data_IF_628776937111
#
_entry.id   IF_628776937111
#
_cell.length_a   1.000
_cell.length_b   1.000
_cell.length_c   1.000
_cell.angle_alpha   90.00
_cell.angle_beta   90.00
_cell.angle_gamma   90.00
#
_symmetry.space_group_name_H-M   'P 1'
#
loop_
_entity.id
_entity.type
_entity.pdbx_description
1 polymer ?
#
# COMPACT_ATOMS: atom_id res chain seq x y z
N UNK A 1 70.38 -41.96 -27.60
CA UNK A 1 70.22 -40.55 -27.39
C UNK A 1 70.57 -39.36 -26.89
N UNK A 2 70.84 -38.26 -26.64
CA UNK A 2 71.03 -37.29 -25.67
C UNK A 2 70.64 -38.03 -24.29
N UNK A 3 69.15 -37.99 -24.58
CA UNK A 3 68.10 -37.47 -23.56
C UNK A 3 67.74 -39.17 -22.65
N UNK A 4 68.30 -40.38 -22.78
CA UNK A 4 68.57 -41.28 -22.29
C UNK A 4 68.38 -41.60 -21.04
N UNK A 5 69.19 -40.22 -20.47
CA UNK A 5 69.60 -40.74 -18.78
C UNK A 5 68.88 -39.45 -18.18
N UNK A 6 68.58 -38.55 -18.33
CA UNK A 6 67.69 -37.35 -18.41
C UNK A 6 65.94 -37.39 -18.06
N UNK A 7 65.48 -38.01 -16.82
CA UNK A 7 63.87 -37.73 -16.86
C UNK A 7 63.30 -36.36 -16.48
N UNK A 8 62.92 -36.04 -16.94
CA UNK A 8 61.64 -34.67 -16.51
C UNK A 8 60.41 -34.87 -16.23
N UNK A 9 60.24 -34.44 -15.32
CA UNK A 9 59.01 -34.86 -14.54
C UNK A 9 57.71 -34.39 -14.73
N UNK A 10 57.38 -32.90 -15.29
CA UNK A 10 56.90 -32.40 -16.12
C UNK A 10 57.39 -32.04 -17.11
N UNK A 11 58.16 -32.15 -17.97
CA UNK A 11 58.64 -31.52 -19.09
C UNK A 11 58.87 -32.58 -20.07
N UNK A 12 60.02 -32.27 -20.97
CA UNK A 12 60.11 -32.54 -22.36
C UNK A 12 61.80 -32.28 -22.43
N UNK A 13 62.59 -33.83 -22.50
CA UNK A 13 63.72 -33.47 -22.28
C UNK A 13 64.40 -33.10 -24.06
N UNK A 14 65.20 -32.02 -24.17
CA UNK A 14 65.36 -31.23 -25.32
C UNK A 14 67.06 -30.94 -25.37
N UNK A 15 67.58 -31.20 -26.31
CA UNK A 15 69.53 -30.56 -26.70
C UNK A 15 69.33 -29.08 -27.43
N UNK A 16 69.94 -28.47 -26.16
CA UNK A 16 70.25 -27.11 -26.89
C UNK A 16 71.44 -26.89 -26.36
N UNK A 17 72.30 -26.73 -27.54
CA UNK A 17 73.30 -26.77 -28.13
C UNK A 17 74.51 -27.81 -27.23
N UNK A 18 73.82 -28.98 -27.40
CA UNK A 18 74.84 -29.99 -26.45
C UNK A 18 75.03 -30.04 -25.16
N UNK A 19 73.61 -29.75 -24.59
CA UNK A 19 73.57 -29.22 -23.47
C UNK A 19 72.07 -29.86 -23.03
N UNK A 20 71.64 -30.96 -22.61
CA UNK A 20 70.55 -31.58 -22.43
C UNK A 20 69.57 -30.40 -21.12
N UNK A 21 68.18 -30.29 -21.70
CA UNK A 21 67.44 -29.18 -20.75
C UNK A 21 66.53 -29.65 -20.87
N UNK A 22 65.52 -30.08 -19.31
CA UNK A 22 64.20 -29.87 -19.30
C UNK A 22 63.70 -28.98 -19.63
N UNK A 23 62.67 -28.45 -20.66
CA UNK A 23 61.67 -27.78 -21.06
C UNK A 23 60.32 -27.81 -20.19
N UNK A 24 60.14 -27.16 -19.35
CA UNK A 24 59.23 -27.70 -18.25
C UNK A 24 57.63 -27.28 -18.93
N UNK A 25 56.85 -27.65 -18.60
CA UNK A 25 55.44 -28.06 -18.95
C UNK A 25 55.08 -26.31 -17.97
N UNK A 26 54.05 -25.72 -18.67
CA UNK A 26 53.45 -24.22 -17.65
C UNK A 26 53.17 -24.82 -16.06
N UNK A 27 53.69 -24.18 -15.46
CA UNK A 27 52.79 -23.64 -14.01
C UNK A 27 54.04 -24.67 -13.36
N UNK A 28 55.33 -25.43 -13.79
CA UNK A 28 56.12 -26.16 -13.34
C UNK A 28 57.93 -25.58 -13.35
N UNK A 29 58.64 -25.71 -12.39
CA UNK A 29 60.07 -25.15 -12.31
C UNK A 29 60.96 -26.65 -11.83
N UNK A 30 61.96 -25.86 -11.65
CA UNK A 30 63.44 -26.75 -11.40
C UNK A 30 64.26 -27.13 -12.61
N UNK A 31 65.13 -28.59 -12.31
CA UNK A 31 66.20 -29.03 -13.69
C UNK A 31 65.55 -29.95 -14.28
N UNK A 32 64.61 -30.86 -13.41
CA UNK A 32 63.30 -31.72 -13.52
C UNK A 32 62.15 -31.42 -13.90
N UNK A 33 61.85 -30.49 -13.99
CA UNK A 33 60.82 -29.56 -13.60
C UNK A 33 59.41 -30.32 -12.22
N UNK A 34 60.40 -30.54 -11.39
CA UNK A 34 59.54 -31.51 -10.39
C UNK A 34 58.95 -31.03 -9.30
N UNK A 35 59.02 -29.51 -9.30
CA UNK A 35 58.13 -28.11 -8.57
C UNK A 35 57.57 -27.30 -9.48
N UNK A 36 56.14 -27.73 -8.67
CA UNK A 36 54.78 -26.41 -9.20
C UNK A 36 55.48 -25.32 -8.74
N UNK A 37 55.19 -24.56 -9.54
CA UNK A 37 54.80 -23.09 -8.84
C UNK A 37 54.07 -22.67 -8.23
N UNK A 38 53.93 -21.97 -7.41
CA UNK A 38 52.42 -21.51 -6.65
C UNK A 38 52.39 -20.40 -6.80
N UNK A 39 51.48 -20.20 -7.81
CA UNK A 39 50.58 -18.73 -8.58
C UNK A 39 50.31 -17.78 -7.13
N UNK A 40 49.85 -18.67 -6.17
CA UNK A 40 49.07 -17.68 -5.17
C UNK A 40 50.15 -16.88 -4.15
N UNK A 41 51.49 -17.48 -4.59
CA UNK A 41 52.66 -16.76 -3.50
C UNK A 41 52.78 -15.03 -3.66
N UNK A 42 52.43 -14.81 -5.10
CA UNK A 42 52.26 -13.06 -5.79
C UNK A 42 51.25 -12.69 -4.69
N UNK A 43 50.15 -13.46 -4.45
CA UNK A 43 48.25 -12.70 -3.61
C UNK A 43 47.96 -12.40 -4.59
N UNK A 44 47.50 -12.64 -5.29
CA UNK A 44 47.02 -12.14 -6.73
C UNK A 44 45.05 -11.71 -6.19
N UNK A 45 44.83 -12.62 -5.24
CA UNK A 45 43.36 -12.09 -4.53
C UNK A 45 43.27 -10.81 -3.54
N UNK A 46 42.38 -9.73 -4.02
CA UNK A 46 42.35 -8.64 -3.90
C UNK A 46 40.91 -8.66 -2.17
N UNK A 47 41.13 -7.78 -1.80
CA UNK A 47 39.82 -7.30 -1.05
C UNK A 47 39.53 -8.40 0.55
N UNK A 48 41.24 -9.39 0.69
CA UNK A 48 40.83 -10.39 1.52
C UNK A 48 40.26 -11.85 0.65
N UNK A 49 40.18 -11.90 -0.48
CA UNK A 49 39.24 -13.19 -1.10
C UNK A 49 40.88 -14.59 -0.98
N UNK A 50 40.39 -15.44 -0.51
CA UNK A 50 41.44 -17.02 -0.21
C UNK A 50 41.73 -16.95 -1.73
N UNK A 51 42.97 -17.38 -1.88
CA UNK A 51 43.96 -17.99 -3.21
C UNK A 51 44.10 -19.47 -3.18
N UNK A 52 43.94 -20.20 -4.07
CA UNK A 52 43.57 -21.79 -4.17
C UNK A 52 44.48 -21.48 -5.51
N UNK A 53 46.35 -22.44 -5.28
CA UNK A 53 47.10 -22.59 -6.24
C UNK A 53 45.90 -23.57 -7.22
N UNK A 54 46.34 -23.38 -8.39
CA UNK A 54 46.21 -24.36 -9.45
C UNK A 54 47.33 -24.84 -11.07
N UNK A 55 47.62 -25.70 -11.50
CA UNK A 55 48.89 -26.10 -12.25
C UNK A 55 48.29 -24.94 -13.18
N UNK A 56 49.38 -23.45 -13.53
CA UNK A 56 49.76 -22.66 -14.52
C UNK A 56 48.47 -21.19 -13.76
N UNK A 57 47.80 -21.60 -12.82
CA UNK A 57 46.69 -21.07 -12.93
C UNK A 57 46.31 -20.85 -11.33
N UNK A 58 45.30 -19.64 -10.79
CA UNK A 58 45.05 -19.41 -9.47
C UNK A 58 43.54 -19.25 -9.57
N UNK A 59 42.78 -19.57 -8.47
CA UNK A 59 41.46 -19.55 -8.59
C UNK A 59 41.37 -18.49 -7.13
N UNK A 60 40.86 -16.90 -7.38
CA UNK A 60 40.29 -16.20 -5.89
C UNK A 60 39.03 -16.91 -5.49
N UNK A 61 38.92 -17.08 -4.10
CA UNK A 61 37.39 -17.03 -3.89
C UNK A 61 37.43 -15.77 -3.16
N UNK A 62 36.33 -15.24 -3.52
CA UNK A 62 35.97 -13.86 -3.51
C UNK A 62 34.73 -13.85 -2.11
N UNK A 63 35.27 -12.70 -0.97
CA UNK A 63 34.11 -12.26 -0.11
C UNK A 63 32.73 -11.96 -0.44
N UNK A 64 31.80 -12.26 0.51
CA UNK A 64 30.42 -11.60 -0.38
C UNK A 64 30.88 -10.00 -0.15
N UNK A 65 30.51 -9.71 -1.75
CA UNK A 65 30.01 -8.54 -2.31
C UNK A 65 32.03 -7.90 -2.93
N UNK A 66 32.42 -8.78 -3.17
CA UNK A 66 33.74 -8.54 -4.32
C UNK A 66 33.33 -10.11 -5.31
N UNK A 67 33.50 -9.52 -6.85
CA UNK A 67 33.86 -10.24 -8.04
C UNK A 67 35.06 -9.70 -8.88
N UNK A 68 35.08 -10.98 -9.50
CA UNK A 68 36.21 -10.43 -10.62
C UNK A 68 37.21 -11.66 -10.28
N UNK A 69 38.06 -12.23 -11.43
CA UNK A 69 39.07 -13.19 -11.20
C UNK A 69 39.46 -13.01 -10.39
N UNK A 70 40.34 -11.68 -9.82
CA UNK A 70 41.36 -11.38 -8.47
C UNK A 70 40.34 -10.73 -7.16
N UNK A 71 38.89 -11.14 -7.33
CA UNK A 71 38.00 -10.16 -6.03
C UNK A 71 38.14 -8.49 -6.22
N UNK A 72 38.71 -7.92 -7.20
CA UNK A 72 39.05 -6.54 -7.37
C UNK A 72 37.98 -5.64 -7.59
N UNK A 73 36.64 -5.90 -7.73
CA UNK A 73 35.41 -5.22 -7.97
C UNK A 73 34.49 -5.84 -6.97
N UNK A 74 34.35 -4.38 -6.31
CA UNK A 74 32.71 -4.51 -5.47
C UNK A 74 31.53 -4.37 -6.14
N UNK A 75 30.92 -5.87 -5.45
CA UNK A 75 29.80 -5.98 -6.01
C UNK A 75 28.39 -5.46 -5.36
N UNK A 76 28.30 -4.03 -5.34
CA UNK A 76 27.30 -3.16 -5.12
C UNK A 76 26.09 -3.71 -5.76
N UNK A 77 25.38 -4.89 -4.84
CA UNK A 77 23.90 -4.39 -5.34
C UNK A 77 23.43 -4.23 -6.74
N UNK A 78 23.74 -4.66 -7.76
CA UNK A 78 23.12 -5.16 -8.90
C UNK A 78 22.87 -6.35 -9.25
N UNK A 79 21.69 -6.72 -8.98
CA UNK A 79 21.55 -8.39 -8.87
C UNK A 79 20.98 -9.15 -7.52
N UNK A 80 19.89 -8.53 -6.69
CA UNK A 80 18.86 -9.64 -6.14
C UNK A 80 19.18 -11.52 -7.04
N UNK A 81 20.43 -11.69 -5.62
CA UNK A 81 20.02 -12.64 -4.58
C UNK A 81 20.00 -11.99 -3.54
N UNK A 82 18.56 -11.64 -3.26
CA UNK A 82 17.57 -11.64 -2.07
C UNK A 82 18.02 -12.97 -1.16
N UNK A 83 18.82 -13.39 -0.29
CA UNK A 83 18.23 -14.35 0.86
C UNK A 83 16.97 -13.57 0.54
N UNK A 84 15.52 -14.15 0.78
CA UNK A 84 14.53 -14.12 0.80
C UNK A 84 13.97 -14.11 2.46
N UNK A 85 14.70 -13.40 3.38
CA UNK A 85 14.75 -13.13 4.77
C UNK A 85 13.33 -12.23 4.19
N UNK A 86 11.94 -12.57 4.37
CA UNK A 86 10.82 -12.00 4.33
C UNK A 86 10.78 -11.15 4.83
N UNK A 87 11.20 -9.91 4.73
CA UNK A 87 11.16 -8.39 5.33
C UNK A 87 12.05 -7.12 4.87
N UNK A 88 12.22 -7.03 3.58
CA UNK A 88 12.64 -5.95 3.05
C UNK A 88 11.63 -5.03 2.16
N UNK A 89 10.55 -5.54 1.93
CA UNK A 89 9.82 -4.79 0.97
C UNK A 89 8.12 -4.42 1.29
N UNK A 90 8.11 -5.31 2.44
CA UNK A 90 6.56 -4.91 3.46
C UNK A 90 6.21 -3.41 3.69
N UNK A 91 6.37 -2.53 3.59
CA UNK A 91 6.39 -0.83 3.62
C UNK A 91 6.04 -0.21 2.20
N UNK A 92 5.73 -1.03 0.88
CA UNK A 92 5.47 -0.42 0.04
C UNK A 92 4.46 -0.99 -0.64
N UNK A 93 4.59 -2.30 -0.25
CA UNK A 93 2.94 -3.25 -0.64
C UNK A 93 1.94 -3.06 0.24
N UNK A 94 2.51 -2.68 1.84
CA UNK A 94 1.03 -2.31 2.57
C UNK A 94 0.54 -0.62 2.61
N UNK A 95 1.70 0.11 2.11
CA UNK A 95 1.31 1.72 1.79
C UNK A 95 0.17 1.36 0.80
N UNK A 96 0.72 0.61 -0.68
CA UNK A 96 -0.23 0.49 -1.52
C UNK A 96 -1.54 -0.34 -0.97
N UNK A 97 -1.34 -0.99 -0.73
CA UNK A 97 -2.95 -2.05 0.30
C UNK A 97 -3.78 -1.19 0.65
N UNK A 98 -3.26 -0.27 1.68
CA UNK A 98 -4.16 1.28 2.32
C UNK A 98 -4.46 1.74 1.53
N UNK A 99 -4.22 2.17 0.74
CA UNK A 99 -4.54 3.35 -0.45
C UNK A 99 -5.44 3.29 -1.15
N UNK A 100 -5.27 1.90 -1.39
CA UNK A 100 -6.48 1.12 -2.61
C UNK A 100 -7.63 0.63 -1.83
N UNK A 101 -7.71 0.33 -0.11
CA UNK A 101 -8.71 0.50 1.10
C UNK A 101 -8.74 1.42 0.73
N UNK A 102 -8.81 2.37 1.26
CA UNK A 102 -9.15 4.25 1.47
C UNK A 102 -9.70 4.27 0.35
N UNK A 103 -9.59 4.40 -1.20
CA UNK A 103 -10.49 4.81 -2.53
C UNK A 103 -11.20 3.86 -2.45
N UNK A 104 -11.25 2.27 -2.57
CA UNK A 104 -12.42 2.02 -2.41
C UNK A 104 -13.15 2.13 -1.19
N UNK A 105 -13.42 2.61 -0.02
CA UNK A 105 -14.17 3.26 0.85
C UNK A 105 -14.62 4.65 0.81
N UNK A 106 -14.04 5.93 -0.06
CA UNK A 106 -14.35 6.90 -0.51
C UNK A 106 -14.98 6.58 -1.63
N UNK A 107 -15.27 5.35 -2.83
CA UNK A 107 -16.16 5.29 -4.03
C UNK A 107 -17.11 4.52 -3.04
N UNK A 108 -17.58 3.64 -2.48
CA UNK A 108 -18.29 2.93 -1.50
C UNK A 108 -19.13 4.11 -1.02
N UNK A 109 -18.85 4.83 0.08
CA UNK A 109 -19.15 6.12 0.68
C UNK A 109 -19.75 7.49 -0.36
N UNK A 110 -19.16 7.81 -1.49
CA UNK A 110 -19.18 8.33 -2.09
C UNK A 110 -21.20 8.36 -2.97
N UNK A 111 -20.76 6.39 -3.67
CA UNK A 111 -22.09 5.71 -4.69
C UNK A 111 -23.19 5.96 -3.42
N UNK A 112 -22.96 5.52 -2.27
CA UNK A 112 -23.56 5.21 -1.19
C UNK A 112 -24.52 6.72 -0.70
N UNK A 113 -23.52 8.18 -0.54
CA UNK A 113 -24.16 8.91 -0.38
C UNK A 113 -25.13 9.95 -1.76
N UNK A 114 -24.85 9.53 -2.72
CA UNK A 114 -25.14 9.84 -3.98
C UNK A 114 -26.91 9.03 -4.36
N UNK A 115 -26.81 7.60 -3.92
CA UNK A 115 -27.54 7.00 -4.14
C UNK A 115 -28.65 7.47 -2.78
N UNK A 116 -28.27 7.90 -1.47
CA UNK A 116 -29.00 8.38 -0.74
C UNK A 116 -30.00 9.45 -0.92
N UNK A 117 -29.00 10.34 -1.50
CA UNK A 117 -29.59 11.60 -2.17
C UNK A 117 -30.73 11.32 -3.01
N UNK A 118 -30.32 10.54 -3.69
CA UNK A 118 -31.57 10.59 -4.93
C UNK A 118 -32.75 9.80 -4.62
N UNK A 119 -32.44 8.90 -3.45
CA UNK A 119 -33.95 8.13 -2.87
C UNK A 119 -34.65 9.25 -1.92
N UNK A 120 -34.00 10.56 -1.26
CA UNK A 120 -34.35 11.55 -0.49
C UNK A 120 -35.79 12.32 -1.36
N UNK A 121 -35.03 12.72 -2.54
CA UNK A 121 -35.17 13.78 -3.55
C UNK A 121 -36.27 13.36 -4.37
N UNK A 122 -36.62 11.76 -4.76
CA UNK A 122 -38.08 10.67 -4.99
C UNK A 122 -39.01 10.58 -4.07
N UNK A 123 -38.72 10.00 -2.62
CA UNK A 123 -39.52 10.08 -2.10
C UNK A 123 -39.98 11.52 -1.52
N UNK A 124 -39.11 12.67 -1.37
CA UNK A 124 -39.95 14.13 -1.11
C UNK A 124 -41.01 14.19 -2.83
N UNK A 125 -40.30 14.05 -3.70
CA UNK A 125 -41.46 14.37 -4.67
C UNK A 125 -42.80 13.59 -4.91
N UNK A 126 -42.52 12.04 -4.43
CA UNK A 126 -43.84 11.27 -4.01
C UNK A 126 -44.71 11.73 -3.35
N UNK A 127 -44.12 12.73 -2.01
CA UNK A 127 -44.89 13.13 -0.88
C UNK A 127 -45.40 14.40 -1.49
N UNK A 128 -44.57 15.16 -1.93
CA UNK A 128 -45.64 16.50 -1.90
C UNK A 128 -46.22 16.20 -3.25
N UNK A 129 -46.40 14.83 -4.34
CA UNK A 129 -47.88 14.73 -5.34
C UNK A 129 -48.77 14.49 -4.31
N UNK A 130 -48.58 13.45 -3.53
CA UNK A 130 -49.82 12.76 -3.16
C UNK A 130 -50.24 13.65 -1.95
N UNK A 131 -49.61 14.25 -1.50
CA UNK A 131 -49.94 15.61 -0.73
C UNK A 131 -50.65 16.35 -1.56
N UNK A 132 -50.72 16.98 -2.71
CA UNK A 132 -51.49 17.65 -4.12
C UNK A 132 -52.06 16.80 -4.13
N UNK A 133 -52.50 15.53 -4.41
CA UNK A 133 -53.88 14.86 -4.67
C UNK A 133 -54.48 14.96 -4.06
N UNK A 134 -54.10 14.73 -2.68
CA UNK A 134 -54.97 14.90 -1.42
C UNK A 134 -55.86 16.32 -0.85
N UNK A 135 -55.00 17.24 -1.26
CA UNK A 135 -55.41 18.39 -1.65
C UNK A 135 -56.63 18.98 -2.47
N UNK A 136 -56.22 18.49 -3.72
CA UNK A 136 -56.90 18.42 -4.96
C UNK A 136 -58.64 17.98 -4.45
N UNK A 137 -58.31 16.40 -3.99
CA UNK A 137 -59.80 15.68 -3.46
C UNK A 137 -60.43 16.10 -2.73
N UNK A 138 -60.30 17.68 -1.87
CA UNK A 138 -60.87 17.79 -0.66
C UNK A 138 -61.88 18.74 -0.66
N UNK A 139 -63.05 18.78 -0.91
CA UNK A 139 -64.40 19.21 -1.44
C UNK A 139 -64.93 20.43 -0.63
N UNK A 140 -64.31 20.82 0.62
CA UNK A 140 -63.71 22.19 1.27
C UNK A 140 -62.67 22.15 2.20
N UNK A 141 -62.67 23.57 2.22
CA UNK A 141 -61.62 24.27 3.24
C UNK A 141 -61.53 23.67 4.21
N UNK A 142 -62.44 23.25 5.12
CA UNK A 142 -61.93 22.49 6.37
C UNK A 142 -61.93 21.24 6.67
N UNK A 143 -61.93 20.75 4.97
CA UNK A 143 -61.06 19.04 4.85
C UNK A 143 -59.86 19.40 4.37
N UNK A 144 -59.65 20.43 3.54
CA UNK A 144 -58.40 20.48 3.43
C UNK A 144 -57.45 21.01 4.52
N UNK A 145 -57.58 21.83 5.37
CA UNK A 145 -57.37 22.05 6.45
C UNK A 145 -57.31 20.78 7.10
N UNK A 146 -57.74 20.20 7.21
CA UNK A 146 -57.60 18.81 8.10
C UNK A 146 -56.37 17.57 7.57
N UNK A 147 -56.71 17.75 6.05
CA UNK A 147 -55.30 17.09 5.48
C UNK A 147 -53.68 17.49 6.13
N UNK A 148 -54.08 18.97 5.83
CA UNK A 148 -52.63 20.28 6.23
C UNK A 148 -52.20 19.64 7.43
N UNK A 149 -53.05 19.43 8.42
CA UNK A 149 -52.92 19.27 10.26
C UNK A 149 -52.23 17.91 10.41
N UNK A 150 -53.01 17.02 9.79
CA UNK A 150 -52.54 15.59 10.37
C UNK A 150 -51.47 15.15 9.35
N UNK A 151 -50.90 16.07 8.39
CA UNK A 151 -49.22 15.72 7.68
C UNK A 151 -48.50 16.14 8.34
N UNK A 152 -48.54 17.62 9.30
CA UNK A 152 -47.41 18.15 10.32
C UNK A 152 -47.59 17.01 11.16
N UNK A 153 -47.70 16.75 11.46
CA UNK A 153 -47.42 15.28 12.46
C UNK A 153 -46.86 14.51 12.53
N UNK A 154 -46.73 13.86 10.75
CA UNK A 154 -45.72 12.88 10.28
C UNK A 154 -44.14 13.32 10.11
N UNK A 155 -44.18 14.57 10.03
CA UNK A 155 -42.61 15.24 9.27
C UNK A 155 -41.67 15.00 10.66
N UNK A 156 -41.67 14.86 11.98
CA UNK A 156 -41.03 14.61 12.80
C UNK A 156 -40.24 13.38 13.54
N UNK A 157 -40.88 12.27 12.39
CA UNK A 157 -40.59 10.66 12.86
C UNK A 157 -39.18 10.68 11.38
N UNK A 158 -38.91 11.20 10.72
CA UNK A 158 -38.15 11.20 9.92
C UNK A 158 -36.50 11.91 9.37
N UNK A 159 -36.47 11.40 11.62
CA UNK A 159 -35.04 12.09 11.45
C UNK A 159 -33.76 10.97 12.09
N UNK A 160 -33.38 10.97 10.46
CA UNK A 160 -31.70 10.17 10.88
C UNK A 160 -31.96 8.67 11.41
N UNK A 161 -30.90 7.40 10.54
CA UNK A 161 -30.89 6.27 10.89
C UNK A 161 -29.77 6.22 12.21
N UNK A 162 -29.70 7.31 12.80
CA UNK A 162 -28.20 7.31 13.82
C UNK A 162 -29.19 7.58 15.59
N UNK A 163 -30.23 8.18 14.99
CA UNK A 163 -30.85 7.87 16.88
C UNK A 163 -31.80 6.69 16.61
N UNK A 164 -32.05 6.02 17.99
CA UNK A 164 -32.53 5.10 18.38
C UNK A 164 -34.24 5.87 18.95
N UNK A 165 -35.28 5.08 18.77
CA UNK A 165 -36.64 6.09 19.01
C UNK A 165 -36.45 6.28 20.07
N UNK A 166 -36.63 7.65 20.93
CA UNK A 166 -37.07 8.28 22.18
C UNK A 166 -38.17 7.43 22.55
N UNK A 167 -37.42 6.80 23.82
CA UNK A 167 -38.93 6.03 24.80
C UNK A 167 -40.38 7.07 25.08
N UNK A 168 -41.47 6.82 25.80
CA UNK A 168 -42.50 7.49 26.00
C UNK A 168 -41.99 8.03 27.07
N UNK A 169 -41.07 7.89 27.92
CA UNK A 169 -40.63 8.74 28.96
C UNK A 169 -40.04 10.00 28.63
N UNK A 170 -38.54 9.64 27.61
CA UNK A 170 -37.86 10.89 27.16
C UNK A 170 -38.87 11.82 26.49
N UNK A 171 -40.02 11.18 25.70
CA UNK A 171 -41.35 12.10 24.87
C UNK A 171 -41.84 13.12 26.22
N UNK A 172 -42.77 12.62 27.13
CA UNK A 172 -42.61 13.09 28.31
C UNK A 172 -42.03 15.07 28.99
N UNK A 173 -40.11 13.99 29.08
CA UNK A 173 -39.53 14.80 29.80
C UNK A 173 -39.00 15.69 28.90
N UNK A 174 -39.13 16.26 27.62
CA UNK A 174 -38.93 17.12 26.77
C UNK A 174 -40.15 18.20 26.56
N UNK A 175 -41.57 17.54 26.37
CA UNK A 175 -43.32 17.86 26.68
C UNK A 175 -43.11 19.00 28.33
N UNK A 176 -42.75 18.47 29.11
CA UNK A 176 -42.42 19.14 30.46
C UNK A 176 -41.18 20.38 30.27
N UNK A 177 -40.00 20.34 30.08
CA UNK A 177 -38.93 21.25 29.71
C UNK A 177 -39.58 22.26 29.26
N UNK A 178 -40.31 22.06 27.15
CA UNK A 178 -40.72 23.39 27.01
C UNK A 178 -42.30 24.03 27.61
N UNK A 179 -43.08 23.26 28.40
CA UNK A 179 -43.58 24.28 29.42
C UNK A 179 -42.86 25.08 30.51
N UNK A 180 -42.12 24.73 30.97
CA UNK A 180 -41.51 25.23 32.60
C UNK A 180 -41.07 26.96 31.66
N UNK A 181 -39.66 26.76 30.50
CA UNK A 181 -39.16 27.27 30.51
C UNK A 181 -39.97 28.89 29.24
N UNK A 182 -41.32 28.78 29.31
CA UNK A 182 -42.49 29.89 28.78
C UNK A 182 -42.37 30.85 30.16
N UNK A 183 -41.63 32.38 29.18
CA UNK A 183 -41.52 33.41 30.25
C UNK A 183 -42.79 34.03 30.06
N UNK A 184 -43.47 34.77 31.40
CA UNK A 184 -44.91 35.42 31.42
C UNK A 184 -44.65 37.06 30.74
N UNK A 185 -45.52 36.83 30.19
CA UNK A 185 -45.52 38.37 29.04
C UNK A 185 -47.43 38.47 28.67
N UNK A 186 -47.97 38.89 29.28
CA UNK A 186 -48.64 39.98 29.51
C UNK A 186 -49.31 41.01 28.07
N UNK A 187 -50.36 40.90 28.25
CA UNK A 187 -51.61 41.72 27.63
C UNK A 187 -51.13 43.32 26.82
N UNK A 188 -52.81 43.82 26.61
CA UNK A 188 -52.79 44.98 26.17
C UNK A 188 -52.99 45.08 25.03
N UNK A 189 -54.23 45.08 24.01
CA UNK A 189 -55.39 45.77 23.47
C UNK A 189 -54.54 47.04 22.47
N UNK A 190 -55.93 47.27 21.73
CA UNK A 190 -57.51 47.70 21.08
C UNK A 190 -57.02 47.63 19.50
N UNK A 191 -58.77 46.92 19.40
CA UNK A 191 -59.25 48.25 18.55
C UNK A 191 -59.12 49.14 17.44
N UNK A 192 -59.18 48.91 16.09
CA UNK A 192 -60.45 49.75 15.62
C UNK A 192 -60.83 49.82 14.17
N UNK A 193 -61.99 49.29 13.89
CA UNK A 193 -62.96 49.66 13.18
C UNK A 193 -62.35 50.74 12.07
N UNK A 194 -63.21 50.94 10.76
CA UNK A 194 -64.66 50.72 9.73
C UNK A 194 -64.45 50.66 8.62
N UNK A 195 -65.48 50.42 8.24
CA UNK A 195 -65.45 50.04 7.15
C UNK A 195 -66.51 51.06 6.30
N UNK A 196 -67.78 50.84 5.29
CA UNK A 196 -67.28 51.21 3.97
C UNK A 196 -68.44 52.14 2.90
N UNK A 197 -67.87 52.00 1.36
CA UNK A 197 -68.75 52.73 0.00
C UNK A 197 -68.50 53.09 -0.82
N UNK A 198 -68.60 53.10 -1.80
CA UNK A 198 -67.81 53.95 -3.09
C UNK A 198 -68.31 52.95 -4.14
#
# INVERSE_FOLDING_TARGET
MLCDRLTCMNGVCVNVSNVMVCKCKDGYYGRFCEFEMNECSSNPCRNGGSCIDKIASFLCQCKPGYTGITCQQMMYLSGSKLRMTAHGDGHVGVAVAMLALLFMAVLTAATYWCSRKRRTKILRSLLTEEMKRRLRNSKDSTSALKVYLALSEDEIQFRSPFFSPLTSDQRRDIAIQNILESPSESTSETKESTAPKG
#
